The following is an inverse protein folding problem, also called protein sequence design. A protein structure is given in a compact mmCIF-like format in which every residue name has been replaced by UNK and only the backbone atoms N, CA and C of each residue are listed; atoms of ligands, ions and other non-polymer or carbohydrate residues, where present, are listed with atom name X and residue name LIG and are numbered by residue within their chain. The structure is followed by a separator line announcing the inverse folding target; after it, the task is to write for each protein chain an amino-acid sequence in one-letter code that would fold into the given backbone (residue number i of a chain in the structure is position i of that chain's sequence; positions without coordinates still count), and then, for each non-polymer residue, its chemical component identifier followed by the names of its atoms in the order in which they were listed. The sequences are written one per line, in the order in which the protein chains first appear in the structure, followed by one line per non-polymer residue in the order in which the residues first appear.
data_IF_972179278790
#
_entry.id   IF_972179278790
#
_cell.length_a   1.000
_cell.length_b   1.000
_cell.length_c   1.000
_cell.angle_alpha   90.00
_cell.angle_beta   90.00
_cell.angle_gamma   90.00
#
_symmetry.space_group_name_H-M   'P 1'
#
loop_
_entity.id
_entity.type
_entity.pdbx_description
1 polymer ?
#
# COMPACT_ATOMS: atom_id res chain seq x y z
N UNK A 1 -29.01 30.11 9.23
CA UNK A 1 -29.58 28.73 9.08
C UNK A 1 -28.63 27.36 10.08
N UNK A 2 -29.30 27.61 11.14
CA UNK A 2 -27.98 26.34 11.62
C UNK A 2 -27.94 25.24 10.53
N UNK A 3 -26.42 24.61 10.32
CA UNK A 3 -26.48 23.40 9.68
C UNK A 3 -26.99 22.21 10.10
N UNK A 4 -27.50 21.31 9.28
CA UNK A 4 -28.37 20.05 9.42
C UNK A 4 -27.20 19.04 9.44
N UNK A 5 -27.49 18.33 10.29
CA UNK A 5 -26.19 17.06 10.88
C UNK A 5 -25.89 16.42 9.20
N UNK A 6 -26.25 16.05 7.82
CA UNK A 6 -26.03 15.79 6.94
C UNK A 6 -24.92 16.78 6.37
N UNK A 7 -25.15 17.99 6.44
CA UNK A 7 -24.41 19.39 5.73
C UNK A 7 -23.32 19.70 7.16
N UNK A 8 -23.51 18.89 8.42
CA UNK A 8 -21.52 19.13 9.27
C UNK A 8 -21.17 17.95 8.81
N UNK A 9 -21.45 16.36 8.35
CA UNK A 9 -20.93 15.37 8.20
C UNK A 9 -20.13 15.69 6.44
N UNK A 10 -20.82 16.39 5.74
CA UNK A 10 -20.28 16.98 4.35
C UNK A 10 -18.95 17.69 4.88
N UNK A 11 -19.77 18.87 5.66
CA UNK A 11 -18.32 19.55 5.90
C UNK A 11 -16.93 18.66 6.92
N UNK A 12 -17.09 17.96 7.50
CA UNK A 12 -16.02 17.34 8.21
C UNK A 12 -15.44 16.26 7.41
N UNK A 13 -16.31 15.58 6.18
CA UNK A 13 -15.54 14.76 5.02
C UNK A 13 -14.61 15.44 4.19
N UNK A 14 -15.13 16.88 3.91
CA UNK A 14 -14.15 17.70 2.85
C UNK A 14 -13.29 18.53 4.32
N UNK A 15 -12.85 18.33 5.42
CA UNK A 15 -11.75 19.33 6.15
C UNK A 15 -10.81 17.92 6.09
N UNK A 16 -10.65 16.82 6.43
CA UNK A 16 -10.39 15.86 6.96
C UNK A 16 -9.29 15.51 6.16
N UNK A 17 -9.14 15.26 5.15
CA UNK A 17 -8.17 15.50 3.78
C UNK A 17 -6.90 16.67 3.97
N UNK A 18 -7.43 18.01 3.81
CA UNK A 18 -6.42 19.06 4.11
C UNK A 18 -6.29 19.20 6.10
N UNK A 19 -6.53 17.87 6.51
CA UNK A 19 -5.95 18.82 8.30
C UNK A 19 -4.92 18.23 8.65
N UNK A 20 -4.16 19.04 8.83
CA UNK A 20 -2.52 18.46 8.88
C UNK A 20 -1.64 19.62 8.75
N UNK A 21 -0.79 19.65 9.72
CA UNK A 21 0.57 20.83 9.47
C UNK A 21 1.00 21.87 8.51
N UNK A 22 0.99 20.61 7.35
CA UNK A 22 1.26 21.11 6.02
C UNK A 22 0.19 20.86 5.07
N UNK A 23 -1.05 20.97 5.32
CA UNK A 23 -2.17 20.74 4.37
C UNK A 23 -2.35 18.93 3.57
N UNK A 24 -1.47 18.57 4.32
CA UNK A 24 -1.47 16.84 3.81
C UNK A 24 -2.12 16.33 5.15
N UNK A 25 -3.46 16.17 5.18
CA UNK A 25 -4.29 15.46 5.94
C UNK A 25 -4.58 14.13 5.73
N UNK A 26 -5.23 13.39 6.60
CA UNK A 26 -5.35 11.68 6.37
C UNK A 26 -5.74 11.85 5.34
N UNK A 27 -5.61 10.31 4.90
CA UNK A 27 -6.64 10.04 3.59
C UNK A 27 -7.68 8.39 4.11
N UNK A 28 -8.61 8.48 3.77
CA UNK A 28 -9.72 7.14 4.20
C UNK A 28 -9.42 5.90 3.46
N UNK A 29 -8.77 4.93 4.35
CA UNK A 29 -8.84 3.79 4.02
C UNK A 29 -10.30 3.21 3.85
N UNK A 30 -10.98 3.16 2.87
CA UNK A 30 -12.33 2.28 2.61
C UNK A 30 -12.24 1.07 1.83
N UNK A 31 -12.07 -0.29 2.72
CA UNK A 31 -11.53 -1.77 1.77
C UNK A 31 -12.43 -2.80 2.68
N UNK A 32 -12.84 -3.60 1.92
CA UNK A 32 -13.44 -5.02 2.74
C UNK A 32 -11.90 -5.79 2.90
N UNK A 33 -11.80 -6.41 4.14
CA UNK A 33 -10.89 -7.84 4.44
C UNK A 33 -11.26 -8.94 4.76
N UNK A 34 -10.97 -9.95 4.81
CA UNK A 34 -11.62 -11.22 5.02
C UNK A 34 -11.72 -11.11 6.68
N UNK A 35 -12.75 -12.42 7.17
CA UNK A 35 -13.02 -12.15 8.25
C UNK A 35 -11.79 -12.43 9.60
N UNK A 36 -10.82 -13.50 8.83
CA UNK A 36 -10.08 -13.83 9.92
C UNK A 36 -8.78 -12.67 9.75
N UNK A 37 -8.53 -11.78 8.71
CA UNK A 37 -7.64 -10.83 9.15
C UNK A 37 -8.22 -9.72 9.97
N UNK A 38 -9.80 -9.27 9.58
CA UNK A 38 -10.40 -8.68 11.12
C UNK A 38 -10.14 -8.96 12.44
N UNK A 39 -10.08 -10.42 12.42
CA UNK A 39 -10.32 -10.72 13.93
C UNK A 39 -8.99 -10.64 14.29
N UNK A 40 -7.40 -10.89 13.43
CA UNK A 40 -6.33 -10.45 13.35
C UNK A 40 -5.88 -9.73 14.11
N UNK A 41 -6.24 -8.23 12.83
CA UNK A 41 -6.23 -7.39 13.24
C UNK A 41 -6.75 -6.37 14.75
N UNK A 42 -8.05 -6.72 14.87
CA UNK A 42 -8.52 -7.11 16.55
C UNK A 42 -7.77 -7.41 17.51
N UNK A 43 -7.15 -8.50 17.92
CA UNK A 43 -6.51 -9.21 18.31
C UNK A 43 -5.15 -8.46 18.63
N UNK A 44 -4.41 -8.29 17.44
CA UNK A 44 -2.75 -7.28 17.26
C UNK A 44 -2.88 -5.93 18.24
N UNK A 45 -3.88 -5.10 17.67
CA UNK A 45 -4.27 -3.74 18.27
C UNK A 45 -4.55 -3.98 19.62
N UNK A 46 -5.08 -4.56 20.47
CA UNK A 46 -5.42 -5.27 21.86
C UNK A 46 -4.17 -5.43 22.27
N UNK A 47 -3.23 -6.84 21.59
CA UNK A 47 -1.84 -6.68 22.09
C UNK A 47 -0.76 -5.82 22.61
N UNK A 48 -1.23 -4.61 21.96
CA UNK A 48 -0.39 -3.50 21.42
C UNK A 48 -0.33 -1.96 21.86
N UNK A 49 -2.15 -2.48 22.83
CA UNK A 49 -2.77 -0.97 22.87
C UNK A 49 -2.72 0.35 22.16
N UNK A 50 -2.97 -0.17 20.97
CA UNK A 50 -2.85 0.83 20.05
C UNK A 50 -4.44 0.89 19.26
N UNK A 51 -5.05 1.37 18.50
CA UNK A 51 -5.59 1.75 17.74
C UNK A 51 -5.91 0.55 16.32
N UNK A 52 -7.01 0.18 15.79
CA UNK A 52 -6.42 -0.68 14.88
C UNK A 52 -5.88 0.17 13.60
N UNK A 53 -6.36 1.43 13.03
CA UNK A 53 -5.51 2.46 12.70
C UNK A 53 -4.33 2.72 12.47
N UNK A 54 -4.31 2.85 14.08
CA UNK A 54 -2.33 3.15 14.38
C UNK A 54 -1.24 1.89 13.97
N UNK A 55 -2.43 0.66 14.03
CA UNK A 55 -1.48 -0.60 13.86
C UNK A 55 -1.90 -0.49 12.03
N UNK A 56 -2.42 -0.50 11.54
CA UNK A 56 -2.15 -0.37 9.94
C UNK A 56 -1.67 0.53 9.42
N UNK A 57 -1.43 2.09 9.86
CA UNK A 57 -0.26 2.59 9.41
C UNK A 57 0.52 2.59 9.64
N UNK A 58 1.20 2.06 10.78
CA UNK A 58 2.51 1.29 11.54
C UNK A 58 2.81 -0.03 10.60
N UNK A 59 2.51 -0.60 10.38
CA UNK A 59 2.26 -2.38 9.20
C UNK A 59 2.85 -1.58 7.94
N UNK A 60 1.55 -0.46 7.35
CA UNK A 60 2.04 -0.22 5.86
C UNK A 60 3.67 0.51 6.18
N UNK A 61 3.62 1.42 6.75
CA UNK A 61 5.29 2.26 6.74
C UNK A 61 6.07 1.51 7.05
N UNK A 62 5.86 0.10 7.88
CA UNK A 62 7.14 -0.55 7.96
C UNK A 62 7.60 -1.24 6.82
N UNK A 63 6.70 -2.08 6.13
CA UNK A 63 6.86 -2.51 5.06
C UNK A 63 7.38 -1.97 3.95
N UNK A 64 6.74 -0.60 3.61
CA UNK A 64 7.39 0.60 2.46
C UNK A 64 8.84 0.73 2.74
N UNK A 65 9.31 1.28 3.99
CA UNK A 65 10.70 1.06 4.36
C UNK A 65 11.38 0.43 4.35
N UNK A 66 11.05 -1.52 4.58
CA UNK A 66 12.21 -2.23 4.76
C UNK A 66 11.91 -2.97 3.09
N UNK A 67 10.99 -2.45 1.94
CA UNK A 67 11.35 -3.14 0.77
C UNK A 67 12.45 -1.70 0.13
N UNK A 68 12.49 -0.21 0.24
CA UNK A 68 12.79 0.94 0.02
C UNK A 68 14.14 0.61 0.51
N UNK A 69 14.69 0.01 1.65
CA UNK A 69 16.05 0.11 2.12
C UNK A 69 16.53 -1.24 1.16
N UNK A 70 16.09 -1.77 0.40
CA UNK A 70 16.53 -2.91 -0.32
C UNK A 70 16.69 -1.90 -1.67
N UNK A 71 16.31 -1.48 -2.26
CA UNK A 71 16.19 -0.11 -3.45
C UNK A 71 17.46 0.55 -3.61
N UNK A 72 17.94 0.90 -4.64
CA UNK A 72 19.34 1.91 -4.73
C UNK A 72 18.27 3.24 -5.49
N UNK A 73 18.83 4.51 -4.48
CA UNK A 73 17.97 5.66 -4.40
C UNK A 73 18.17 5.78 -6.66
N UNK A 74 17.06 6.26 -7.07
CA UNK A 74 17.37 6.24 -8.74
C UNK A 74 17.34 5.40 -9.35
N UNK A 75 17.61 4.30 -9.23
CA UNK A 75 17.80 3.21 -10.24
C UNK A 75 16.46 2.84 -10.72
N UNK A 76 16.27 2.38 -11.93
CA UNK A 76 15.42 1.77 -12.55
C UNK A 76 13.70 1.08 -11.46
N UNK A 77 14.60 0.09 -10.78
CA UNK A 77 13.55 -0.61 -9.36
C UNK A 77 13.34 0.69 -8.72
N UNK A 78 13.82 1.87 -8.35
CA UNK A 78 12.87 2.91 -7.82
C UNK A 78 11.96 3.61 -8.22
N UNK A 79 12.40 4.39 -9.86
CA UNK A 79 11.02 4.50 -10.50
C UNK A 79 9.86 3.86 -10.69
N UNK A 80 10.39 2.42 -10.67
CA UNK A 80 9.43 1.26 -11.12
C UNK A 80 8.31 1.17 -9.95
N UNK A 81 9.03 1.04 -8.78
CA UNK A 81 8.36 1.38 -7.26
C UNK A 81 7.35 2.51 -7.12
N UNK A 82 7.56 3.61 -7.71
CA UNK A 82 6.71 4.79 -7.27
C UNK A 82 6.12 5.02 -8.29
N UNK A 83 6.15 4.70 -9.68
CA UNK A 83 5.44 4.60 -11.14
C UNK A 83 4.06 3.14 -11.15
N UNK A 84 3.72 2.58 -10.38
CA UNK A 84 3.03 1.76 -10.40
C UNK A 84 1.43 2.15 -10.15
N UNK A 85 0.57 1.49 -11.00
CA UNK A 85 -0.66 2.02 -10.88
C UNK A 85 -1.34 1.02 -9.77
N UNK A 86 -2.23 1.26 -9.09
CA UNK A 86 -2.63 0.65 -7.88
C UNK A 86 -3.89 -0.31 -8.30
N UNK A 87 -3.84 -1.60 -8.33
CA UNK A 87 -5.09 -2.64 -8.73
C UNK A 87 -6.32 -1.96 -7.93
N UNK A 88 -7.97 -1.83 -8.71
CA UNK A 88 -8.62 -1.92 -8.08
C UNK A 88 -8.70 -3.49 -7.33
N UNK A 89 -9.89 -2.75 -6.12
CA UNK A 89 -9.96 -3.71 -5.20
C UNK A 89 -10.79 -5.06 -5.49
N UNK A 90 -11.58 -4.71 -6.72
CA UNK A 90 -12.26 -5.49 -7.27
C UNK A 90 -11.19 -6.40 -8.35
N UNK A 91 -10.08 -6.29 -8.59
CA UNK A 91 -9.18 -6.58 -9.74
C UNK A 91 -8.40 -8.31 -9.61
N UNK A 92 -8.70 -8.59 -8.45
CA UNK A 92 -8.34 -9.92 -7.79
C UNK A 92 -6.70 -10.29 -7.96
N UNK A 93 -6.21 -11.15 -7.13
CA UNK A 93 -5.00 -11.43 -7.77
C UNK A 93 -4.66 -11.85 -9.21
N UNK A 94 -3.96 -10.82 -10.08
CA UNK A 94 -3.95 -11.40 -11.51
C UNK A 94 -2.15 -11.29 -11.57
N UNK A 95 -1.15 -10.62 -10.50
CA UNK A 95 -0.12 -11.00 -10.26
C UNK A 95 0.57 -12.44 -10.08
N UNK A 96 0.45 -13.16 -9.75
CA UNK A 96 1.36 -14.84 -10.77
C UNK A 96 1.42 -14.74 -12.47
N UNK A 97 2.66 -14.25 -12.62
CA UNK A 97 3.35 -14.37 -13.81
C UNK A 97 4.24 -13.28 -14.13
N UNK A 98 5.83 -13.84 -14.46
CA UNK A 98 6.83 -13.16 -15.38
C UNK A 98 6.84 -12.24 -14.59
N UNK A 99 7.77 -11.87 -13.84
CA UNK A 99 9.27 -11.60 -13.62
C UNK A 99 9.92 -12.23 -14.37
N UNK A 100 10.96 -11.41 -15.53
CA UNK A 100 11.68 -12.32 -16.74
C UNK A 100 13.00 -12.67 -16.19
N UNK A 101 13.06 -14.21 -16.05
CA UNK A 101 14.50 -14.82 -15.47
C UNK A 101 15.55 -14.12 -16.28
N UNK A 102 16.32 -13.60 -15.70
CA UNK A 102 18.14 -12.86 -16.00
C UNK A 102 18.80 -14.18 -16.23
N UNK A 103 18.64 -14.94 -16.71
CA UNK A 103 19.46 -15.78 -16.97
C UNK A 103 20.53 -16.16 -18.25
N UNK A 104 21.11 -15.15 -18.39
CA UNK A 104 21.75 -15.00 -19.83
C UNK A 104 23.57 -15.21 -18.96
N UNK A 105 23.32 -16.79 -18.97
CA UNK A 105 24.89 -17.18 -19.13
C UNK A 105 25.25 -18.02 -21.04
N UNK A 106 26.56 -17.41 -21.72
CA UNK A 106 26.35 -17.87 -22.80
C UNK A 106 27.05 -18.94 -22.81
N UNK A 107 27.47 -18.64 -23.85
CA UNK A 107 29.03 -20.04 -24.45
C UNK A 107 28.91 -21.44 -24.77
N UNK A 108 28.80 -22.31 -25.63
CA UNK A 108 29.34 -23.06 -26.63
C UNK A 108 28.84 -23.61 -27.99
N UNK A 109 29.20 -23.45 -28.88
CA UNK A 109 29.49 -23.61 -30.18
C UNK A 109 29.38 -25.54 -30.18
N UNK A 110 28.72 -25.98 -31.61
CA UNK A 110 29.87 -26.77 -31.97
C UNK A 110 28.99 -26.74 -33.66
N UNK A 111 29.73 -26.75 -34.54
CA UNK A 111 29.28 -26.80 -35.93
C UNK A 111 29.56 -28.96 -35.84
N UNK A 112 28.99 -29.47 -37.04
CA UNK A 112 29.06 -30.76 -37.71
C UNK A 112 27.90 -30.79 -38.19
N UNK A 113 28.06 -30.15 -39.81
CA UNK A 113 28.29 -31.96 -40.71
C UNK A 113 27.48 -31.91 -41.77
#
# INVERSE_FOLDING_TARGET
MAKTAAQRQAAYRGRRPHAGNDGNGERRLSVWIDTGASLALARLARRYAVTQQALIERLVIAEDERILAGIELDSAQWRAYFAGTSLRSNDGDQIHEKLPNDNNEGAATTMTT
#
